data_IF_284328416912
#
_entry.id   IF_284328416912
#
_cell.length_a   1.000
_cell.length_b   1.000
_cell.length_c   1.000
_cell.angle_alpha   90.00
_cell.angle_beta   90.00
_cell.angle_gamma   90.00
#
_symmetry.space_group_name_H-M   'P 1'
#
loop_
_entity.id
_entity.type
_entity.pdbx_description
1 polymer ?
#
# COMPACT_ATOMS: atom_id res chain seq x y z
N UNK A 1 12.48 31.10 10.76
CA UNK A 1 12.56 30.25 9.20
C UNK A 1 11.67 30.64 8.38
N UNK A 2 12.74 31.18 7.20
CA UNK A 2 11.58 31.69 5.46
C UNK A 2 10.59 30.58 5.50
N UNK A 3 9.27 30.70 5.22
CA UNK A 3 8.55 29.87 5.07
C UNK A 3 8.86 28.93 3.89
N UNK A 4 9.62 29.61 2.78
CA UNK A 4 10.10 28.81 1.43
C UNK A 4 11.09 27.86 1.64
N UNK A 5 12.05 28.12 2.80
CA UNK A 5 13.29 27.16 2.89
C UNK A 5 12.45 25.75 3.54
N UNK A 6 11.22 26.03 4.92
CA UNK A 6 10.51 24.80 4.88
C UNK A 6 9.92 24.41 4.62
N UNK A 7 9.44 24.63 3.15
CA UNK A 7 8.73 24.00 2.33
C UNK A 7 9.49 22.95 1.34
N UNK A 8 10.41 23.40 1.18
CA UNK A 8 12.14 22.99 0.69
C UNK A 8 12.54 21.92 1.25
N UNK A 9 12.72 21.72 2.64
CA UNK A 9 12.81 20.81 3.86
C UNK A 9 11.82 19.51 3.43
N UNK A 10 10.50 19.91 3.60
CA UNK A 10 9.25 19.18 3.76
C UNK A 10 9.44 18.31 2.18
N UNK A 11 9.92 19.16 1.13
CA UNK A 11 9.80 18.45 0.16
C UNK A 11 10.74 17.20 -0.34
N UNK A 12 12.28 17.78 0.07
CA UNK A 12 13.36 16.94 0.26
C UNK A 12 12.56 15.59 1.05
N UNK A 13 12.28 16.17 2.29
CA UNK A 13 12.14 14.71 3.25
C UNK A 13 10.92 13.62 2.47
N UNK A 14 9.55 14.57 1.86
CA UNK A 14 8.70 13.58 1.38
C UNK A 14 9.41 12.90 0.16
N UNK A 15 10.49 13.41 -0.90
CA UNK A 15 11.08 12.85 -1.64
C UNK A 15 11.99 11.57 -0.97
N UNK A 16 12.78 11.59 -0.27
CA UNK A 16 13.55 10.47 0.37
C UNK A 16 12.35 9.46 0.76
N UNK A 17 11.30 9.61 1.59
CA UNK A 17 10.59 8.76 1.85
C UNK A 17 9.81 8.23 1.15
N UNK A 18 9.72 9.17 0.09
CA UNK A 18 9.12 8.07 -1.07
C UNK A 18 10.07 7.64 -1.75
N UNK A 19 11.37 7.71 -2.50
CA UNK A 19 12.53 6.48 -2.47
C UNK A 19 12.38 5.21 -1.85
N UNK A 20 12.29 5.30 0.07
CA UNK A 20 12.05 4.14 1.20
C UNK A 20 10.48 3.79 0.41
N UNK A 21 9.80 4.18 0.25
CA UNK A 21 8.26 4.14 0.15
C UNK A 21 8.62 2.99 -1.41
N UNK A 22 9.12 2.91 -2.01
CA UNK A 22 9.27 1.96 -3.57
C UNK A 22 9.89 1.07 -3.03
N UNK A 23 11.35 0.95 -1.62
CA UNK A 23 11.43 0.20 -1.36
C UNK A 23 10.41 -1.15 -0.85
N UNK A 24 9.49 -0.68 0.26
CA UNK A 24 8.60 -1.44 0.91
C UNK A 24 7.71 -1.49 0.26
N UNK A 25 6.94 -1.18 -1.07
CA UNK A 25 6.05 -1.71 -2.04
C UNK A 25 6.81 -2.78 -2.45
N UNK A 26 8.25 -3.05 -3.21
CA UNK A 26 8.88 -4.00 -3.43
C UNK A 26 9.44 -5.41 -2.60
N UNK A 27 9.38 -4.69 -1.07
CA UNK A 27 10.28 -6.08 -0.27
C UNK A 27 9.06 -6.40 0.59
N UNK A 28 8.37 -5.78 1.11
CA UNK A 28 7.09 -6.36 2.53
C UNK A 28 6.27 -6.99 1.79
N UNK A 29 5.96 -7.46 0.66
CA UNK A 29 5.02 -8.24 0.20
C UNK A 29 6.25 -9.81 0.09
N UNK A 30 7.13 -9.97 -0.41
CA UNK A 30 8.41 -10.59 -0.44
C UNK A 30 8.42 -11.17 0.84
N UNK A 31 9.13 -10.58 2.01
CA UNK A 31 9.31 -10.75 3.13
C UNK A 31 8.12 -11.08 3.71
N UNK A 32 6.80 -11.07 3.92
CA UNK A 32 5.81 -11.78 4.62
C UNK A 32 5.63 -12.77 3.40
N UNK A 33 6.12 -13.42 2.43
CA UNK A 33 5.98 -14.80 2.11
C UNK A 33 7.18 -15.68 2.22
N UNK A 34 8.38 -14.99 2.83
CA UNK A 34 9.64 -16.30 3.00
C UNK A 34 9.12 -16.86 4.48
N UNK A 35 8.58 -15.64 5.17
CA UNK A 35 8.18 -15.81 6.83
C UNK A 35 6.84 -16.69 6.65
N UNK A 36 5.84 -16.83 5.85
CA UNK A 36 4.89 -17.80 5.71
C UNK A 36 5.79 -19.05 5.17
N UNK A 37 6.53 -19.12 4.31
CA UNK A 37 7.27 -20.31 3.70
C UNK A 37 7.95 -20.81 4.74
N UNK A 38 8.63 -20.16 5.78
CA UNK A 38 9.40 -20.64 6.77
C UNK A 38 8.47 -20.97 8.04
N UNK A 39 7.08 -20.45 7.85
CA UNK A 39 6.42 -20.89 9.21
C UNK A 39 5.78 -22.35 8.36
N UNK A 40 5.78 -22.73 7.10
CA UNK A 40 4.84 -23.58 6.58
C UNK A 40 5.96 -24.59 6.82
N UNK A 41 7.37 -24.67 6.53
CA UNK A 41 8.07 -25.79 6.17
C UNK A 41 8.56 -26.25 8.03
N UNK A 42 8.76 -25.21 8.56
CA UNK A 42 8.75 -25.13 10.22
C UNK A 42 7.71 -26.46 10.73
N UNK A 43 6.43 -26.13 10.69
CA UNK A 43 5.34 -26.91 10.66
C UNK A 43 5.35 -27.99 10.27
N UNK A 44 5.49 -28.21 9.10
CA UNK A 44 5.71 -29.50 8.26
C UNK A 44 7.03 -30.65 8.81
N UNK A 45 8.00 -30.35 9.19
CA UNK A 45 9.37 -30.45 9.88
C UNK A 45 8.37 -31.05 11.39
N UNK A 46 7.72 -30.24 11.90
CA UNK A 46 7.50 -30.40 13.78
C UNK A 46 6.12 -32.12 13.47
N UNK A 47 5.46 -31.92 12.25
CA UNK A 47 4.62 -32.92 12.01
C UNK A 47 4.70 -34.12 11.32
N UNK A 48 6.56 -33.85 10.95
CA UNK A 48 6.62 -35.02 9.91
C UNK A 48 6.11 -35.43 8.69
N UNK A 49 5.33 -34.13 8.22
CA UNK A 49 4.30 -34.18 6.65
C UNK A 49 5.53 -34.12 5.87
N UNK A 50 5.49 -35.02 4.67
CA UNK A 50 6.41 -34.92 3.56
C UNK A 50 5.70 -33.77 2.84
N UNK A 51 5.96 -33.06 2.02
CA UNK A 51 5.26 -32.01 1.04
C UNK A 51 4.73 -32.69 0.30
N UNK A 52 4.02 -32.71 -0.75
CA UNK A 52 3.89 -33.12 -2.05
C UNK A 52 4.73 -32.91 -3.30
N UNK A 53 5.25 -33.93 -4.03
CA UNK A 53 6.70 -33.47 -4.71
C UNK A 53 6.09 -32.16 -5.48
N UNK A 54 6.96 -31.07 -5.51
CA UNK A 54 6.64 -29.84 -6.20
C UNK A 54 6.39 -30.44 -7.76
N UNK A 55 5.52 -29.80 -8.44
CA UNK A 55 4.83 -30.48 -9.77
C UNK A 55 5.84 -29.19 -10.83
N UNK A 56 6.22 -29.67 -11.78
CA UNK A 56 7.60 -28.98 -12.85
C UNK A 56 7.38 -27.70 -13.01
N UNK A 57 6.08 -26.99 -13.03
CA UNK A 57 5.46 -25.32 -12.61
C UNK A 57 5.97 -24.76 -11.51
N UNK A 58 6.31 -25.48 -10.65
CA UNK A 58 6.72 -24.70 -9.62
C UNK A 58 8.37 -24.66 -9.54
N UNK A 59 8.69 -25.74 -10.02
CA UNK A 59 10.29 -25.90 -9.90
C UNK A 59 11.08 -24.97 -10.91
N UNK A 60 10.47 -24.72 -11.84
CA UNK A 60 10.54 -23.51 -12.42
C UNK A 60 10.97 -22.02 -12.14
N UNK A 61 10.36 -21.69 -10.68
CA UNK A 61 10.14 -20.39 -10.56
C UNK A 61 10.94 -20.36 -8.91
N UNK A 62 11.95 -21.35 -8.63
CA UNK A 62 11.97 -21.59 -7.15
C UNK A 62 13.62 -21.82 -7.41
N UNK A 63 14.26 -21.82 -8.77
CA UNK A 63 15.55 -21.45 -8.22
C UNK A 63 16.75 -20.29 -8.92
N UNK A 64 15.53 -19.20 -8.32
CA UNK A 64 16.51 -18.42 -7.47
C UNK A 64 16.24 -18.62 -6.51
N UNK A 65 18.01 -18.91 -5.71
CA UNK A 65 18.51 -19.00 -4.38
C UNK A 65 17.79 -17.25 -4.32
N UNK A 66 16.63 -17.10 -2.83
CA UNK A 66 16.85 -16.18 -2.30
C UNK A 66 17.27 -15.80 -1.55
N UNK A 67 18.35 -14.77 -2.00
CA UNK A 67 19.25 -14.49 -0.42
C UNK A 67 18.40 -14.88 1.51
N UNK A 68 19.51 -15.71 1.64
CA UNK A 68 18.45 -15.57 3.21
C UNK A 68 18.41 -14.40 4.06
N UNK A 69 17.52 -14.47 4.76
CA UNK A 69 16.89 -13.37 5.57
C UNK A 69 16.90 -12.05 4.86
N UNK A 70 15.56 -12.25 3.32
CA UNK A 70 15.24 -10.03 2.73
C UNK A 70 14.78 -9.45 4.01
N UNK A 71 15.35 -8.13 4.06
CA UNK A 71 14.63 -7.31 5.09
C UNK A 71 14.74 -5.78 4.33
N UNK A 72 13.91 -5.19 5.12
CA UNK A 72 13.62 -3.49 4.54
C UNK A 72 14.68 -2.95 4.04
N UNK A 73 16.11 -3.24 4.92
CA UNK A 73 17.18 -2.36 4.76
C UNK A 73 18.38 -3.48 4.11
N UNK A 74 18.58 -4.97 4.02
CA UNK A 74 19.64 -5.34 3.39
C UNK A 74 18.34 -6.47 2.58
N UNK A 75 19.02 -7.25 1.67
CA UNK A 75 20.36 -6.41 1.07
C UNK A 75 20.18 -5.19 0.82
N UNK A 76 21.96 -4.58 0.49
CA UNK A 76 20.75 -3.26 -0.17
C UNK A 76 20.55 -3.10 -1.79
N UNK A 77 19.79 -2.07 -2.26
CA UNK A 77 19.22 -2.20 -3.43
C UNK A 77 20.60 -2.32 -4.43
N UNK A 78 19.54 -3.54 -5.37
CA UNK A 78 20.49 -4.05 -6.83
C UNK A 78 19.56 -3.95 -7.82
N UNK A 79 20.79 -3.72 -9.03
CA UNK A 79 19.60 -3.86 -10.43
C UNK A 79 19.14 -5.13 -10.48
N UNK A 80 17.74 -5.20 -10.73
CA UNK A 80 16.90 -7.03 -10.95
C UNK A 80 18.01 -7.48 -12.23
N UNK A 81 18.19 -6.73 -13.06
CA UNK A 81 18.56 -7.53 -14.58
C UNK A 81 20.43 -8.32 -13.91
N UNK A 82 20.95 -7.09 -13.64
CA UNK A 82 22.33 -7.03 -13.74
C UNK A 82 22.88 -7.52 -12.08
N UNK A 83 22.01 -7.48 -11.32
CA UNK A 83 22.31 -8.04 -9.40
C UNK A 83 23.55 -7.12 -9.06
N UNK A 84 23.85 -5.84 -9.91
CA UNK A 84 24.97 -4.92 -9.72
C UNK A 84 24.35 -4.13 -8.47
N UNK A 85 24.60 -4.07 -6.76
CA UNK A 85 24.39 -2.90 -5.66
C UNK A 85 24.37 -1.72 -6.55
N UNK A 86 23.51 -0.79 -5.83
CA UNK A 86 23.21 0.24 -6.57
C UNK A 86 23.90 1.35 -5.69
N UNK A 87 25.12 2.45 -6.25
CA UNK A 87 25.82 3.39 -5.77
C UNK A 87 24.61 4.54 -4.60
N UNK A 88 25.27 4.40 -3.61
CA UNK A 88 24.67 5.87 -3.01
C UNK A 88 24.32 6.69 -3.81
N UNK A 89 24.55 7.62 -4.66
CA UNK A 89 24.51 8.66 -5.72
C UNK A 89 23.50 8.40 -6.80
N UNK A 90 23.57 7.19 -6.95
CA UNK A 90 22.33 6.39 -8.09
C UNK A 90 20.47 6.56 -7.06
N UNK A 91 20.83 6.53 -5.66
CA UNK A 91 19.78 6.38 -4.57
C UNK A 91 19.16 8.20 -4.77
N UNK A 92 19.78 8.78 -5.31
CA UNK A 92 19.01 10.34 -5.06
C UNK A 92 17.96 10.72 -5.78
N UNK A 93 16.63 10.78 -4.99
CA UNK A 93 15.63 10.81 -5.68
C UNK A 93 15.25 11.58 -6.28
N UNK A 94 14.28 11.37 -7.75
CA UNK A 94 14.10 11.55 -9.22
C UNK A 94 15.51 12.19 -9.92
N UNK A 95 16.57 12.87 -9.20
CA UNK A 95 17.35 13.28 -9.92
C UNK A 95 18.29 12.03 -10.56
N UNK A 96 18.86 11.03 -9.85
CA UNK A 96 19.58 10.04 -10.57
C UNK A 96 18.82 9.10 -11.37
N UNK A 97 17.24 9.00 -11.58
CA UNK A 97 16.54 8.84 -12.51
C UNK A 97 16.64 9.44 -13.64
N UNK A 98 16.13 10.71 -13.46
CA UNK A 98 16.62 12.10 -14.61
C UNK A 98 18.19 12.19 -15.12
N UNK A 99 19.21 11.91 -14.78
CA UNK A 99 20.05 12.15 -15.17
C UNK A 99 20.96 10.93 -16.21
N UNK A 100 19.96 9.63 -15.75
CA UNK A 100 20.34 8.58 -16.18
C UNK A 100 19.37 7.91 -17.05
N UNK A 101 18.50 8.67 -17.73
CA UNK A 101 17.49 9.08 -18.58
C UNK A 101 17.04 7.50 -18.14
N UNK A 102 16.28 7.14 -17.30
CA UNK A 102 16.01 5.86 -16.55
C UNK A 102 16.21 4.79 -16.72
N UNK A 103 17.89 4.75 -16.94
CA UNK A 103 18.90 3.52 -17.07
C UNK A 103 19.68 3.20 -15.94
N UNK A 104 20.18 1.69 -16.10
CA UNK A 104 20.62 1.30 -15.18
C UNK A 104 21.97 2.01 -15.44
N UNK A 105 22.91 1.65 -14.45
CA UNK A 105 24.56 2.80 -14.70
C UNK A 105 25.33 1.91 -15.45
N UNK A 106 25.02 0.14 -15.19
CA UNK A 106 25.73 -0.96 -15.50
C UNK A 106 25.42 -1.85 -16.67
N UNK A 107 24.13 -1.92 -16.53
CA UNK A 107 23.73 -2.83 -17.80
C UNK A 107 22.84 -2.05 -18.86
N UNK A 108 22.70 -0.87 -18.95
CA UNK A 108 21.43 0.09 -19.30
C UNK A 108 20.20 -0.37 -19.20
N UNK A 109 19.74 -1.16 -18.39
CA UNK A 109 18.28 -1.69 -18.58
C UNK A 109 17.52 -0.63 -17.66
N UNK A 110 15.95 -0.82 -18.74
CA UNK A 110 15.00 0.71 -18.58
C UNK A 110 14.76 0.37 -16.72
N UNK A 111 14.60 1.49 -16.08
CA UNK A 111 14.03 1.58 -14.72
C UNK A 111 12.93 1.96 -14.82
N UNK A 112 11.78 1.76 -14.08
CA UNK A 112 10.53 2.20 -14.19
C UNK A 112 10.15 3.23 -13.86
N UNK A 113 9.56 3.92 -14.71
CA UNK A 113 9.04 5.45 -14.19
C UNK A 113 7.98 5.55 -12.92
N UNK A 114 7.62 4.20 -12.47
CA UNK A 114 6.71 4.24 -11.31
C UNK A 114 7.52 4.83 -10.08
N UNK A 115 8.98 4.69 -10.49
CA UNK A 115 9.87 4.73 -9.24
C UNK A 115 9.88 6.62 -8.79
N UNK A 116 10.06 7.32 -9.74
CA UNK A 116 10.18 9.31 -9.81
C UNK A 116 8.80 9.52 -9.23
N UNK A 117 7.42 8.78 -9.82
CA UNK A 117 5.89 9.20 -9.55
C UNK A 117 5.82 9.22 -8.10
N UNK A 118 6.28 7.93 -7.92
CA UNK A 118 6.19 7.84 -6.10
C UNK A 118 6.62 8.76 -5.08
N UNK A 119 8.08 9.11 -5.93
CA UNK A 119 8.89 10.30 -4.92
C UNK A 119 8.05 11.33 -4.89
N UNK A 120 8.29 11.95 -6.34
CA UNK A 120 7.55 13.45 -6.40
C UNK A 120 5.78 13.12 -5.52
N UNK A 121 4.96 11.74 -5.93
CA UNK A 121 4.02 11.76 -5.20
C UNK A 121 3.88 12.38 -3.53
N UNK A 122 5.31 11.63 -3.32
CA UNK A 122 5.21 11.68 -1.75
C UNK A 122 5.34 12.91 -1.44
N UNK A 123 6.40 13.72 -1.96
CA UNK A 123 6.82 14.90 -1.91
C UNK A 123 5.50 16.15 -1.79
N UNK A 124 5.16 16.06 -3.29
CA UNK A 124 3.85 16.50 -3.09
C UNK A 124 2.82 16.69 -2.18
N UNK A 125 2.23 15.38 -1.68
CA UNK A 125 1.60 15.01 -0.57
C UNK A 125 2.00 15.75 1.00
N UNK A 126 3.28 16.25 1.22
CA UNK A 126 3.99 16.38 2.25
C UNK A 126 3.59 17.50 2.05
N UNK A 127 4.26 18.85 0.95
CA UNK A 127 3.66 20.16 1.13
C UNK A 127 2.34 20.04 1.03
N UNK A 128 1.45 19.87 0.50
CA UNK A 128 0.14 19.71 0.62
C UNK A 128 -0.39 19.92 1.86
N UNK A 129 0.09 18.74 3.00
CA UNK A 129 -0.45 18.47 3.97
C UNK A 129 0.23 19.15 5.22
N UNK A 130 0.87 19.90 4.49
CA UNK A 130 1.64 20.88 5.40
C UNK A 130 0.99 22.21 5.55
N UNK A 131 0.91 22.76 4.18
CA UNK A 131 0.36 23.75 3.73
C UNK A 131 -1.75 23.95 3.93
N UNK A 132 -1.97 22.83 4.59
CA UNK A 132 -3.62 22.90 4.94
C UNK A 132 -3.29 23.38 6.27
N UNK A 133 -2.66 22.40 7.37
CA UNK A 133 -3.03 22.26 8.46
C UNK A 133 -1.69 23.31 9.45
N UNK A 134 -0.73 23.73 8.84
CA UNK A 134 0.76 24.16 9.38
C UNK A 134 0.81 23.97 10.74
N UNK A 135 0.57 22.34 10.94
CA UNK A 135 0.54 21.78 12.61
C UNK A 135 1.08 20.79 12.29
N UNK A 136 2.32 20.45 13.11
CA UNK A 136 3.79 19.24 12.55
C UNK A 136 2.94 18.10 13.21
N UNK A 137 1.69 17.83 14.38
CA UNK A 137 1.29 16.42 14.54
C UNK A 137 0.10 15.83 12.68
N UNK A 138 -0.71 17.17 12.85
CA UNK A 138 -1.78 16.93 11.64
C UNK A 138 -1.23 17.06 10.45
N UNK A 139 -0.21 17.56 10.33
CA UNK A 139 0.52 17.57 8.89
C UNK A 139 1.57 16.43 8.73
N UNK A 140 1.65 15.68 9.72
CA UNK A 140 2.33 14.20 9.79
C UNK A 140 1.28 12.81 9.15
N UNK A 141 0.00 13.29 9.90
CA UNK A 141 -0.88 12.38 10.17
C UNK A 141 -1.41 12.42 9.05
N UNK A 142 -1.83 13.81 8.09
CA UNK A 142 -2.23 13.50 6.78
C UNK A 142 -1.49 12.86 5.87
N UNK A 143 -0.25 13.44 5.61
CA UNK A 143 0.79 12.98 5.07
C UNK A 143 0.89 11.09 5.22
N UNK A 144 1.08 10.76 6.45
CA UNK A 144 0.96 9.17 6.77
C UNK A 144 0.07 8.60 6.15
N UNK A 145 -1.37 8.99 6.57
CA UNK A 145 -2.41 8.55 5.76
C UNK A 145 -2.31 8.20 4.53
N UNK A 146 -2.30 9.16 3.61
CA UNK A 146 -2.00 9.55 2.00
C UNK A 146 -0.93 8.85 1.97
N UNK A 147 0.09 8.51 2.26
CA UNK A 147 1.17 7.83 1.74
C UNK A 147 1.18 5.99 2.10
N UNK A 148 0.22 5.48 2.81
CA UNK A 148 0.10 4.27 3.93
C UNK A 148 -0.91 4.23 2.80
N UNK A 149 -1.99 4.54 2.05
CA UNK A 149 -2.84 4.43 1.05
C UNK A 149 -1.96 4.12 0.00
N UNK A 150 -1.13 4.82 -0.24
CA UNK A 150 -0.44 4.85 -2.06
C UNK A 150 0.23 3.84 -1.82
N UNK A 151 1.27 3.50 -0.93
CA UNK A 151 1.58 2.33 -0.64
C UNK A 151 0.77 0.91 -0.39
N UNK A 152 0.00 0.96 0.43
CA UNK A 152 -1.15 -0.60 0.44
C UNK A 152 -1.79 -0.45 -1.61
N UNK A 153 -2.31 0.24 -1.97
CA UNK A 153 -2.64 0.57 -3.30
C UNK A 153 -1.77 0.21 -4.39
N UNK A 154 -0.40 0.62 -4.44
CA UNK A 154 0.42 -0.04 -5.14
C UNK A 154 0.84 -1.32 -4.91
N UNK A 155 1.22 -2.02 -3.12
CA UNK A 155 1.14 -3.55 -3.08
C UNK A 155 0.07 -4.55 -3.52
N UNK A 156 -1.17 -4.09 -3.57
CA UNK A 156 -2.31 -4.60 -4.13
C UNK A 156 -2.29 -4.34 -5.74
N UNK A 157 -2.17 -3.81 -6.21
CA UNK A 157 -1.88 -3.91 -7.57
C UNK A 157 -1.15 -4.76 -8.49
N UNK A 158 0.47 -4.93 -7.67
CA UNK A 158 1.36 -5.86 -7.66
C UNK A 158 0.87 -7.50 -7.37
N UNK A 159 0.69 -7.67 -6.03
CA UNK A 159 0.58 -8.97 -4.86
C UNK A 159 -1.06 -9.36 -5.42
N UNK A 160 -1.72 -8.56 -5.69
CA UNK A 160 -3.38 -9.05 -5.46
C UNK A 160 -3.69 -8.85 -4.16
N UNK A 161 -2.84 -8.82 -2.97
CA UNK A 161 -3.46 -9.38 -1.65
C UNK A 161 -2.24 -7.65 -0.93
N UNK A 162 -3.41 -7.27 0.24
CA UNK A 162 -2.83 -5.93 1.27
C UNK A 162 -2.66 -6.77 2.81
N UNK A 163 -1.58 -6.58 3.08
CA UNK A 163 -0.89 -7.16 4.03
C UNK A 163 -1.21 -5.99 5.54
N UNK A 164 -1.82 -6.73 6.29
CA UNK A 164 -1.98 -6.52 7.74
C UNK A 164 -1.04 -5.36 8.29
N UNK A 165 0.18 -5.23 7.52
CA UNK A 165 1.76 -4.15 8.31
C UNK A 165 1.17 -3.20 7.56
N UNK A 166 -0.01 -2.86 7.37
CA UNK A 166 -0.07 -1.93 6.46
C UNK A 166 -1.72 -1.31 7.27
N UNK A 167 -2.66 -2.28 6.76
CA UNK A 167 -4.30 -1.90 7.31
C UNK A 167 -4.19 -1.62 8.78
N UNK A 168 -3.48 -2.65 9.62
CA UNK A 168 -3.69 -2.55 10.92
C UNK A 168 -3.20 -1.44 11.62
N UNK A 169 -1.97 -0.94 11.37
CA UNK A 169 -1.30 0.21 11.75
C UNK A 169 -2.08 1.86 10.87
N UNK A 170 -2.52 1.53 9.94
CA UNK A 170 -3.23 2.70 9.51
C UNK A 170 -4.67 2.48 10.28
N UNK A 171 -5.49 1.82 10.42
CA UNK A 171 -6.67 2.18 11.19
C UNK A 171 -6.02 2.24 12.85
N UNK A 172 -5.35 1.68 13.47
CA UNK A 172 -4.83 2.42 15.13
C UNK A 172 -4.31 3.57 14.85
N UNK A 173 -3.55 3.97 13.95
CA UNK A 173 -3.58 5.29 14.11
C UNK A 173 -4.56 6.50 13.80
N UNK A 174 -5.82 5.82 12.98
CA UNK A 174 -6.91 6.98 12.71
C UNK A 174 -7.63 6.62 14.12
N UNK A 175 -7.47 5.77 15.09
CA UNK A 175 -8.09 5.49 16.43
C UNK A 175 -7.20 6.56 17.27
N UNK A 176 -5.85 6.24 17.80
CA UNK A 176 -5.82 6.95 18.30
C UNK A 176 -5.51 8.54 18.29
N UNK A 177 -5.54 8.96 17.23
CA UNK A 177 -5.25 10.36 16.13
C UNK A 177 -7.05 10.79 16.99
N UNK A 178 -8.24 10.03 17.00
CA UNK A 178 -9.45 10.54 17.21
C UNK A 178 -9.85 10.50 19.20
N UNK A 179 -8.97 9.43 19.89
CA UNK A 179 -8.98 9.55 21.15
C UNK A 179 -7.88 10.78 21.76
N UNK A 180 -6.43 11.28 21.26
CA UNK A 180 -6.63 12.43 21.84
C UNK A 180 -7.16 13.91 20.97
N UNK A 181 -8.40 13.71 20.37
CA UNK A 181 -8.63 14.65 19.82
C UNK A 181 -7.75 15.58 18.58
N UNK A 182 -7.22 14.80 18.12
CA UNK A 182 -6.44 14.82 16.94
C UNK A 182 -6.54 14.79 14.99
N UNK A 183 -8.10 13.64 15.20
CA UNK A 183 -8.38 13.59 13.81
C UNK A 183 -8.35 14.80 13.14
N UNK A 184 -7.87 14.75 12.26
CA UNK A 184 -8.11 15.60 10.90
C UNK A 184 -9.13 16.64 10.50
N UNK A 185 -10.26 15.16 10.71
CA UNK A 185 -11.34 15.39 10.35
C UNK A 185 -12.52 15.66 11.28
N UNK A 186 -11.84 16.45 12.45
CA UNK A 186 -12.43 16.50 13.69
C UNK A 186 -13.02 15.30 14.06
N UNK A 187 -13.12 14.12 13.90
CA UNK A 187 -14.06 13.05 14.08
C UNK A 187 -13.85 13.12 15.95
N UNK A 188 -14.24 12.34 16.58
CA UNK A 188 -14.78 11.87 17.88
C UNK A 188 -14.38 10.33 17.84
N UNK A 189 -13.45 9.74 19.23
CA UNK A 189 -13.36 8.58 19.31
C UNK A 189 -14.25 7.72 19.24
N UNK A 190 -15.79 7.74 19.60
CA UNK A 190 -16.51 6.88 18.76
C UNK A 190 -17.35 7.26 17.77
N UNK A 191 -17.10 8.08 16.87
CA UNK A 191 -17.27 8.18 15.57
C UNK A 191 -16.06 7.40 14.84
N UNK A 192 -14.94 7.43 15.14
CA UNK A 192 -14.34 6.91 14.47
C UNK A 192 -14.14 5.24 14.73
N UNK A 193 -14.73 4.90 15.89
CA UNK A 193 -14.93 3.73 16.61
C UNK A 193 -16.19 3.16 15.75
N UNK A 194 -16.98 3.65 15.89
CA UNK A 194 -18.29 3.28 15.10
C UNK A 194 -17.98 2.87 13.49
N UNK A 195 -17.17 3.82 13.01
CA UNK A 195 -17.04 4.10 11.31
C UNK A 195 -15.96 2.48 11.27
N UNK A 196 -14.97 2.62 11.71
CA UNK A 196 -13.93 1.06 11.95
C UNK A 196 -14.96 0.21 11.80
N UNK A 197 -15.84 -0.53 12.75
CA UNK A 197 -16.70 -1.30 13.01
C UNK A 197 -17.80 -1.35 11.67
N UNK A 198 -18.42 -0.54 11.56
CA UNK A 198 -19.32 -0.51 10.53
C UNK A 198 -18.18 -0.67 9.22
N UNK A 199 -17.53 -0.15 8.74
CA UNK A 199 -16.82 -0.61 7.88
C UNK A 199 -16.00 -2.21 7.68
N UNK A 200 -15.54 -2.47 8.55
CA UNK A 200 -15.16 -4.05 8.76
C UNK A 200 -16.07 -4.87 8.76
N UNK A 201 -17.74 -4.41 9.12
CA UNK A 201 -19.09 -5.65 9.53
C UNK A 201 -19.28 -5.68 8.18
N UNK A 202 -19.26 -4.61 7.17
CA UNK A 202 -20.35 -4.65 5.53
C UNK A 202 -19.56 -5.44 4.94
N UNK A 203 -18.48 -5.24 4.73
CA UNK A 203 -17.28 -6.44 3.88
C UNK A 203 -16.97 -7.56 4.38
N UNK A 204 -17.38 -7.72 5.35
CA UNK A 204 -16.88 -9.18 6.73
C UNK A 204 -18.65 -9.77 6.38
N UNK A 205 -19.74 -9.36 6.52
CA UNK A 205 -21.01 -10.02 6.02
C UNK A 205 -21.16 -9.85 4.60
N UNK A 206 -20.26 -9.38 3.82
CA UNK A 206 -20.47 -9.20 2.22
C UNK A 206 -19.76 -10.71 1.96
N UNK A 207 -18.93 -10.60 2.35
CA UNK A 207 -18.06 -11.98 2.45
C UNK A 207 -18.75 -12.99 2.89
N UNK A 208 -19.34 -12.80 3.84
CA UNK A 208 -19.55 -14.00 4.69
C UNK A 208 -21.01 -14.49 3.88
N UNK A 209 -22.33 -13.78 3.13
CA UNK A 209 -23.16 -14.02 2.76
C UNK A 209 -22.99 -14.41 0.95
N UNK A 210 -21.78 -13.80 0.43
CA UNK A 210 -21.51 -14.33 -1.03
C UNK A 210 -20.68 -15.93 -0.83
N UNK A 211 -19.99 -16.76 0.12
CA UNK A 211 -19.41 -17.49 0.63
C UNK A 211 -20.33 -18.50 0.63
N UNK A 212 -21.26 -18.11 1.27
CA UNK A 212 -22.79 -19.08 2.11
C UNK A 212 -23.25 -19.02 0.38
N UNK A 213 -23.67 -18.57 -0.54
CA UNK A 213 -24.63 -18.06 -1.70
C UNK A 213 -23.25 -19.13 -2.30
N UNK A 214 -22.20 -18.59 -2.93
CA UNK A 214 -21.41 -19.45 -4.09
C UNK A 214 -20.79 -20.40 -3.63
N UNK A 215 -20.78 -20.68 -2.56
CA UNK A 215 -19.44 -21.86 -1.88
C UNK A 215 -17.97 -21.19 -2.21
N UNK A 216 -18.00 -19.92 -2.85
CA UNK A 216 -16.27 -19.39 -2.78
C UNK A 216 -16.04 -18.44 -2.11
N UNK A 217 -14.85 -17.95 -1.90
CA UNK A 217 -14.45 -16.84 -1.44
C UNK A 217 -14.88 -15.78 -2.58
N UNK A 218 -15.33 -14.56 -2.31
CA UNK A 218 -15.35 -13.55 -3.19
C UNK A 218 -14.74 -12.30 -2.59
N UNK A 219 -14.62 -12.03 -1.68
CA UNK A 219 -13.98 -10.76 -1.28
C UNK A 219 -12.77 -11.34 -0.38
N UNK A 220 -11.18 -10.00 -0.68
CA UNK A 220 -9.85 -10.12 0.57
C UNK A 220 -10.45 -9.83 1.75
N UNK A 221 -9.71 -10.61 2.46
CA UNK A 221 -9.73 -10.07 4.08
C UNK A 221 -8.77 -8.78 3.97
N UNK A 222 -7.92 -8.57 3.08
CA UNK A 222 -7.35 -7.16 3.30
C UNK A 222 -8.05 -5.85 3.14
N UNK A 223 -8.80 -5.82 1.80
CA UNK A 223 -9.81 -4.92 1.67
C UNK A 223 -10.98 -4.63 2.55
N UNK A 224 -11.51 -5.92 3.47
CA UNK A 224 -12.29 -5.59 4.82
C UNK A 224 -11.47 -4.77 6.02
N UNK A 225 -10.04 -5.11 6.08
CA UNK A 225 -9.09 -4.40 6.94
C UNK A 225 -9.19 -3.37 6.49
N UNK A 226 -8.98 -2.69 5.13
CA UNK A 226 -8.58 -1.41 4.37
C UNK A 226 -9.79 -0.44 4.93
N UNK A 227 -10.97 -1.31 4.48
CA UNK A 227 -12.49 -0.68 4.73
C UNK A 227 -12.78 0.05 6.46
N UNK A 228 -12.32 -1.16 6.99
CA UNK A 228 -12.25 -0.71 8.69
C UNK A 228 -11.70 0.65 8.91
N UNK A 229 -10.09 0.13 8.84
CA UNK A 229 -9.19 2.11 8.50
C UNK A 229 -9.83 2.79 8.11
N UNK A 230 -10.16 2.80 7.12
CA UNK A 230 -10.76 4.03 6.20
C UNK A 230 -11.99 4.48 7.34
N UNK A 231 -12.85 4.21 7.54
CA UNK A 231 -13.74 4.42 8.88
C UNK A 231 -13.40 4.50 9.89
N UNK A 232 -12.14 4.74 10.21
CA UNK A 232 -11.11 4.82 11.10
C UNK A 232 -10.97 6.30 11.53
N UNK A 233 -10.85 6.55 10.39
CA UNK A 233 -10.32 8.13 9.65
C UNK A 233 -11.52 9.11 9.60
N UNK A 234 -12.58 8.53 8.52
CA UNK A 234 -13.34 9.30 7.60
C UNK A 234 -14.33 9.45 8.63
N UNK A 235 -15.27 8.33 9.31
CA UNK A 235 -15.82 8.15 10.42
C UNK A 235 -17.46 6.94 9.56
N UNK A 236 -17.82 6.72 9.99
CA UNK A 236 -19.04 5.57 9.53
C UNK A 236 -20.30 6.43 8.49
N UNK A 237 -20.22 7.77 8.58
CA UNK A 237 -21.37 8.51 8.21
C UNK A 237 -20.62 8.37 6.11
N UNK A 238 -19.60 8.88 6.22
CA UNK A 238 -18.45 8.42 4.74
C UNK A 238 -18.69 7.06 3.94
N UNK A 239 -18.82 6.15 4.74
CA UNK A 239 -18.71 4.55 3.91
C UNK A 239 -19.77 4.43 2.83
N UNK A 240 -20.97 4.72 2.59
CA UNK A 240 -21.66 4.50 1.40
C UNK A 240 -21.47 5.25 0.42
N UNK A 241 -20.99 6.72 0.83
CA UNK A 241 -19.78 7.39 -0.51
C UNK A 241 -18.84 6.64 -1.08
N UNK A 242 -17.67 6.20 0.20
CA UNK A 242 -16.76 5.68 -0.16
C UNK A 242 -17.06 4.19 -1.31
N UNK A 243 -18.26 3.41 -0.92
CA UNK A 243 -18.19 2.38 -1.01
C UNK A 243 -18.79 2.65 -2.90
N UNK A 244 -19.19 3.63 -3.05
CA UNK A 244 -19.79 4.18 -4.12
C UNK A 244 -18.88 4.34 -5.22
N UNK A 245 -18.02 5.09 -4.60
CA UNK A 245 -16.92 5.68 -5.60
C UNK A 245 -16.15 4.53 -5.84
N UNK A 246 -15.45 3.49 -4.77
CA UNK A 246 -14.88 2.24 -4.63
C UNK A 246 -15.13 1.34 -5.78
N UNK A 247 -16.76 1.05 -5.85
CA UNK A 247 -17.01 0.27 -6.62
C UNK A 247 -17.29 1.33 -8.49
N UNK A 248 -17.35 1.99 -8.26
CA UNK A 248 -17.19 2.65 -9.90
C UNK A 248 -15.56 2.41 -10.31
N UNK A 249 -15.03 3.09 -9.48
CA UNK A 249 -13.39 3.22 -10.23
C UNK A 249 -12.73 1.14 -10.10
N UNK A 250 -13.63 0.88 -9.36
CA UNK A 250 -12.75 -0.79 -9.26
C UNK A 250 -13.74 -1.22 -10.58
N UNK A 251 -14.74 -1.11 -10.95
CA UNK A 251 -15.28 -1.44 -12.77
C UNK A 251 -14.64 -0.79 -13.07
N UNK A 252 -14.48 0.21 -13.56
CA UNK A 252 -13.41 0.85 -14.17
C UNK A 252 -11.68 0.36 -14.23
N UNK A 253 -11.47 -0.15 -13.12
CA UNK A 253 -10.24 -1.06 -13.34
C UNK A 253 -10.65 -2.54 -13.90
N UNK A 254 -11.40 -3.03 -13.59
CA UNK A 254 -12.02 -4.21 -13.89
C UNK A 254 -11.80 -4.34 -15.11
N UNK A 255 -13.09 -3.56 -15.89
CA UNK A 255 -12.88 -3.61 -17.14
C UNK A 255 -11.37 -3.25 -18.21
N UNK A 256 -10.91 -1.99 -17.76
CA UNK A 256 -9.37 -2.04 -18.65
C UNK A 256 -8.76 -3.42 -18.39
N UNK A 257 -8.39 -4.27 -17.32
CA UNK A 257 -7.58 -5.76 -16.86
C UNK A 257 -8.78 -6.34 -18.29
N UNK A 258 -9.85 -6.21 -18.63
CA UNK A 258 -10.59 -7.41 -19.22
C UNK A 258 -10.52 -7.23 -21.16
N UNK A 259 -10.33 -5.64 -21.37
CA UNK A 259 -9.99 -5.47 -22.64
C UNK A 259 -8.48 -5.38 -22.67
N UNK A 260 -7.39 -5.15 -21.69
CA UNK A 260 -6.37 -4.94 -22.00
C UNK A 260 -5.60 -7.05 -22.21
N UNK A 261 -5.85 -7.63 -21.36
CA UNK A 261 -5.85 -8.80 -20.94
C UNK A 261 -6.47 -9.87 -21.50
N UNK A 262 -7.75 -9.98 -21.71
CA UNK A 262 -8.60 -10.49 -22.61
C UNK A 262 -8.98 -11.94 -21.07
N UNK A 263 -8.87 -11.75 -20.04
CA UNK A 263 -8.34 -12.83 -18.86
C UNK A 263 -9.62 -12.51 -17.97
N UNK A 264 -10.71 -13.07 -17.76
CA UNK A 264 -11.14 -13.16 -16.69
C UNK A 264 -10.56 -13.59 -15.48
N UNK A 265 -9.86 -12.53 -14.58
CA UNK A 265 -9.04 -12.96 -13.40
C UNK A 265 -9.31 -11.92 -12.44
N UNK A 266 -8.79 -12.63 -10.92
CA UNK A 266 -8.84 -11.88 -9.76
C UNK A 266 -8.31 -10.00 -10.43
N UNK A 267 -9.03 -8.71 -9.84
CA UNK A 267 -8.31 -7.93 -9.88
C UNK A 267 -8.03 -6.93 -8.69
N UNK A 268 -7.26 -6.15 -8.80
CA UNK A 268 -7.17 -5.56 -7.07
C UNK A 268 -8.38 -4.27 -6.80
N UNK A 269 -9.05 -4.60 -5.30
CA UNK A 269 -9.67 -4.08 -5.48
C UNK A 269 -9.13 -2.44 -4.27
N UNK A 270 -8.49 -2.72 -3.63
CA UNK A 270 -7.50 -2.03 -2.31
C UNK A 270 -6.95 -0.72 -3.54
N UNK A 271 -6.83 -0.57 -4.50
CA UNK A 271 -6.55 0.78 -5.12
C UNK A 271 -8.04 1.23 -5.42
N UNK A 272 -8.58 0.47 -5.80
CA UNK A 272 -10.22 1.63 -6.13
C UNK A 272 -10.47 1.94 -4.29
N UNK A 273 -10.08 1.26 -3.57
CA UNK A 273 -10.72 1.78 -1.95
C UNK A 273 -9.75 3.27 -1.50
N UNK A 274 -8.92 2.85 -1.70
CA UNK A 274 -7.53 3.45 -1.47
C UNK A 274 -7.40 4.60 -2.32
N UNK A 275 -8.13 4.97 -3.59
CA UNK A 275 -8.17 6.33 -4.04
C UNK A 275 -9.38 6.86 -3.60
N UNK A 276 -10.75 6.06 -3.60
CA UNK A 276 -11.70 6.78 -3.23
C UNK A 276 -11.66 7.63 -1.87
N UNK A 277 -10.81 7.04 -0.66
CA UNK A 277 -10.54 7.45 0.64
C UNK A 277 -9.40 8.67 0.86
N UNK A 278 -8.49 8.67 -0.44
CA UNK A 278 -7.52 9.68 -0.14
C UNK A 278 -8.50 10.79 -1.00
N UNK A 279 -9.56 10.42 -2.05
CA UNK A 279 -10.66 11.54 -2.39
C UNK A 279 -11.14 12.44 -1.44
N UNK A 280 -12.38 11.10 -1.09
CA UNK A 280 -13.05 11.73 0.23
C UNK A 280 -12.57 12.53 1.51
N UNK A 281 -11.35 12.20 1.66
CA UNK A 281 -10.08 13.01 2.81
C UNK A 281 -10.37 14.09 2.30
N UNK A 282 -9.85 14.32 1.17
CA UNK A 282 -8.98 15.45 0.73
C UNK A 282 -10.07 16.98 0.37
N UNK A 283 -11.34 15.85 -0.19
CA UNK A 283 -12.60 16.45 -0.76
C UNK A 283 -13.89 16.15 -0.26
N UNK A 284 -13.84 16.35 1.47
CA UNK A 284 -14.81 15.85 1.82
C UNK A 284 -16.02 16.40 1.59
N UNK A 285 -17.07 15.80 1.14
CA UNK A 285 -18.41 16.01 0.34
C UNK A 285 -19.41 16.17 1.28
N UNK A 286 -20.30 17.38 1.10
CA UNK A 286 -21.00 18.08 1.99
C UNK A 286 -21.73 16.95 2.61
N UNK A 287 -22.16 16.40 3.57
CA UNK A 287 -23.37 15.36 4.23
C UNK A 287 -24.27 15.75 4.63
#
# INVERSE_FOLDING_TARGET
>A
MDNSLLITLIALLGLVIGSFANVVIYRLPRIIEQEWKAELDAYLEEHGITPPPATAAETSATTKTMPPSLSLSLPRSHCPHCQTTIRYRDLIPVLSWLFRRGRCAHCQSRISVRYPIVELLSAALAVIAWQQVQAPLLAVAIYGFSMTLVVGALIDWDSKWLPDRITLPLMWSGLFLASIGQNPLGLSLSHALWGAMAGYLTFWLMATVFRLVTGRDGLGGGDTKLLAALGAWLGGLVLPQLLLMSSLLGLGIALWFRLREGKQGEFPFGPALAASGLILFWHPLPL
#
